data_IF_327443168074
#
_entry.id   IF_327443168074
#
_cell.length_a   1.000
_cell.length_b   1.000
_cell.length_c   1.000
_cell.angle_alpha   90.00
_cell.angle_beta   90.00
_cell.angle_gamma   90.00
#
_symmetry.space_group_name_H-M   'P 1'
#
loop_
_entity.id
_entity.type
_entity.pdbx_description
1 polymer ?
#
# COMPACT_ATOMS: atom_id res chain seq x y z
N UNK A 1 14.78 13.79 5.43
CA UNK A 1 14.06 12.20 4.27
C UNK A 1 13.72 11.69 5.71
N UNK A 2 12.46 11.09 5.08
CA UNK A 2 11.63 9.59 6.00
C UNK A 2 12.43 8.73 5.34
N UNK A 3 12.13 7.58 6.55
CA UNK A 3 13.02 6.30 6.61
C UNK A 3 11.35 5.50 5.48
N UNK A 4 11.88 4.54 4.68
CA UNK A 4 10.76 3.95 4.08
C UNK A 4 11.11 2.37 4.76
N UNK A 5 10.24 1.78 5.05
CA UNK A 5 9.99 0.74 5.75
C UNK A 5 8.90 -0.34 4.61
N UNK A 6 9.60 -1.39 4.12
CA UNK A 6 8.85 -2.21 2.66
C UNK A 6 8.52 -3.37 3.79
N UNK A 7 7.16 -3.50 3.63
CA UNK A 7 6.94 -5.00 4.44
C UNK A 7 6.50 -5.66 3.01
N UNK A 8 7.44 -6.69 3.18
CA UNK A 8 7.31 -7.72 2.02
C UNK A 8 7.34 -9.76 2.68
N UNK A 9 6.66 -9.98 1.98
CA UNK A 9 6.29 -11.93 2.21
C UNK A 9 5.04 -12.04 1.42
N UNK A 10 4.48 -13.37 1.31
CA UNK A 10 3.78 -13.90 0.43
C UNK A 10 2.53 -13.89 1.05
N UNK A 11 1.59 -14.10 0.18
CA UNK A 11 -0.09 -13.89 0.47
C UNK A 11 -0.06 -14.57 1.99
N UNK A 12 -0.73 -13.85 3.03
CA UNK A 12 -1.19 -14.47 4.16
C UNK A 12 -0.15 -14.85 5.00
N UNK A 13 1.40 -13.82 4.57
CA UNK A 13 2.47 -13.81 5.77
C UNK A 13 1.89 -12.58 6.87
N UNK A 14 0.72 -12.16 6.88
CA UNK A 14 0.57 -10.67 8.05
C UNK A 14 1.28 -9.97 7.55
N UNK A 15 1.60 -8.96 6.67
CA UNK A 15 2.33 -8.13 6.21
C UNK A 15 1.37 -6.61 6.50
N UNK A 16 0.34 -6.59 6.33
CA UNK A 16 -0.95 -5.60 6.31
C UNK A 16 -1.37 -5.76 8.09
N UNK A 17 -1.23 -6.95 8.55
CA UNK A 17 -1.43 -7.26 10.23
C UNK A 17 -0.18 -6.50 10.94
N UNK A 18 1.13 -6.75 10.49
CA UNK A 18 2.23 -6.50 10.95
C UNK A 18 2.42 -5.06 10.71
N UNK A 19 2.28 -4.53 9.23
CA UNK A 19 1.98 -2.53 9.30
C UNK A 19 1.12 -2.01 10.43
N UNK A 20 -0.01 -2.48 11.02
CA UNK A 20 -1.00 -2.15 12.06
C UNK A 20 -0.47 -2.39 13.03
N UNK A 21 0.08 -3.12 13.69
CA UNK A 21 0.60 -3.60 14.83
C UNK A 21 2.03 -2.50 15.29
N UNK A 22 2.85 -2.07 13.81
CA UNK A 22 4.12 -2.18 14.01
C UNK A 22 3.56 -0.34 14.50
N UNK A 23 2.32 0.40 13.57
CA UNK A 23 2.09 1.69 13.94
C UNK A 23 1.72 2.00 14.97
N UNK A 24 0.90 0.72 15.99
CA UNK A 24 0.28 1.40 17.07
C UNK A 24 1.63 1.02 18.26
N UNK A 25 2.32 0.36 17.23
CA UNK A 25 3.63 0.53 18.61
C UNK A 25 4.71 1.28 18.77
N UNK A 26 5.00 2.11 17.10
CA UNK A 26 5.50 3.22 17.31
C UNK A 26 4.77 4.45 17.74
N UNK A 27 3.50 5.04 17.84
CA UNK A 27 2.85 6.01 18.44
C UNK A 27 2.79 5.32 19.76
N UNK A 28 3.01 4.52 20.50
CA UNK A 28 3.03 3.97 21.65
C UNK A 28 4.26 4.34 22.57
N UNK A 29 5.46 4.69 21.45
CA UNK A 29 6.79 5.19 21.64
C UNK A 29 6.88 6.49 21.45
N UNK A 30 5.94 7.28 20.93
CA UNK A 30 5.75 8.44 20.50
C UNK A 30 6.63 8.82 19.04
N UNK A 31 6.72 8.02 18.90
CA UNK A 31 7.25 8.08 17.00
C UNK A 31 6.03 8.26 15.81
N UNK A 32 5.85 9.15 15.17
CA UNK A 32 4.97 9.48 14.16
C UNK A 32 5.48 8.59 12.88
N UNK A 33 4.65 7.46 12.17
CA UNK A 33 5.17 7.63 11.18
C UNK A 33 3.23 7.70 9.87
N UNK A 34 3.51 7.61 8.65
CA UNK A 34 2.75 7.49 7.63
C UNK A 34 2.57 6.14 7.30
N UNK A 35 1.28 5.50 7.03
CA UNK A 35 0.90 4.18 6.56
C UNK A 35 0.61 4.42 4.86
N UNK A 36 1.05 3.67 4.29
CA UNK A 36 1.12 3.52 3.00
C UNK A 36 0.55 1.98 2.81
N UNK A 37 -0.85 1.83 1.64
CA UNK A 37 -0.85 0.80 0.85
C UNK A 37 -0.75 0.97 -0.85
N UNK A 38 0.10 -0.04 -1.31
CA UNK A 38 0.18 -0.14 -2.55
C UNK A 38 -0.17 -1.55 -2.81
N UNK A 39 -1.26 -2.36 -2.26
CA UNK A 39 -1.60 -3.82 -2.27
C UNK A 39 -2.87 -2.87 -3.37
N UNK A 40 -3.14 -3.20 -4.45
CA UNK A 40 -4.64 -2.89 -4.89
C UNK A 40 -5.61 -3.91 -5.07
N UNK A 41 -5.25 -4.79 -4.36
CA UNK A 41 -6.13 -6.13 -4.04
C UNK A 41 -6.31 -6.18 -2.83
N UNK A 42 -6.06 -5.04 -1.79
CA UNK A 42 -6.55 -5.21 -0.36
C UNK A 42 -7.71 -5.19 -0.12
N UNK A 43 -8.80 -5.94 0.42
CA UNK A 43 -10.13 -5.64 0.61
C UNK A 43 -10.22 -5.46 1.61
N UNK A 44 -9.86 -5.51 2.89
CA UNK A 44 -10.03 -5.00 4.53
C UNK A 44 -8.83 -4.68 5.24
N UNK A 45 -8.56 -3.63 5.07
CA UNK A 45 -7.07 -2.87 5.72
C UNK A 45 -7.88 -3.06 7.70
N UNK A 46 -6.82 -3.60 8.48
CA UNK A 46 -6.60 -3.02 9.89
C UNK A 46 -6.61 -1.73 10.66
N UNK A 47 -6.01 -1.00 9.33
CA UNK A 47 -5.40 0.47 9.62
C UNK A 47 -6.35 1.32 8.05
N UNK A 48 -6.54 2.56 8.41
CA UNK A 48 -6.55 3.44 7.89
C UNK A 48 -5.35 4.04 7.11
N UNK A 49 -4.97 3.58 5.59
CA UNK A 49 -3.77 4.40 4.72
C UNK A 49 -3.55 5.68 4.80
N UNK A 50 -2.30 6.59 5.27
CA UNK A 50 -3.33 7.67 4.52
C UNK A 50 -2.37 8.33 3.32
N UNK A 51 -1.47 7.08 2.35
CA UNK A 51 -1.95 7.10 1.08
C UNK A 51 -1.97 5.47 0.47
N UNK A 52 -3.00 5.29 -0.29
CA UNK A 52 -3.82 4.52 -1.00
C UNK A 52 -3.64 4.05 -2.45
N UNK A 53 -3.46 3.57 -3.37
CA UNK A 53 -2.94 3.17 -3.95
C UNK A 53 -4.44 2.60 -4.54
N UNK A 54 -5.40 2.41 -4.01
CA UNK A 54 -6.64 1.83 -4.36
C UNK A 54 -7.24 3.38 -4.71
N UNK A 55 -7.20 4.64 -4.27
CA UNK A 55 -7.26 5.56 -4.94
C UNK A 55 -7.41 6.11 -6.37
N UNK A 56 -6.35 4.98 -6.75
CA UNK A 56 -5.82 5.39 -7.96
C UNK A 56 -5.70 4.29 -9.39
N UNK A 57 -5.97 3.11 -8.91
CA UNK A 57 -6.58 1.75 -9.49
C UNK A 57 -7.55 1.22 -8.80
N UNK A 58 -8.68 0.62 -9.74
CA UNK A 58 -9.53 -0.01 -8.94
C UNK A 58 -9.45 -1.65 -9.92
N UNK A 59 -9.12 -2.65 -8.91
CA UNK A 59 -9.04 -3.53 -9.61
C UNK A 59 -10.24 -4.29 -10.06
N UNK A 60 -11.44 -4.22 -9.55
CA UNK A 60 -12.27 -4.35 -10.46
C UNK A 60 -12.89 -4.09 -11.36
N UNK A 61 -12.72 -2.75 -11.79
CA UNK A 61 -12.80 -1.73 -12.82
C UNK A 61 -11.93 -2.39 -14.11
N UNK A 62 -10.57 -3.19 -13.49
CA UNK A 62 -9.79 -3.62 -14.70
C UNK A 62 -9.87 -4.79 -14.76
N UNK A 63 -10.45 -5.71 -13.75
CA UNK A 63 -11.19 -6.95 -14.38
C UNK A 63 -11.91 -7.00 -15.38
N UNK A 64 -13.23 -6.00 -15.54
CA UNK A 64 -14.19 -5.43 -16.11
C UNK A 64 -13.86 -5.31 -17.56
N UNK A 65 -12.82 -4.23 -17.34
CA UNK A 65 -12.33 -3.14 -18.86
C UNK A 65 -11.89 -3.98 -19.87
N UNK A 66 -10.90 -5.16 -19.28
CA UNK A 66 -9.97 -5.81 -19.72
C UNK A 66 -10.40 -7.42 -19.82
N UNK A 67 -11.51 -7.90 -19.32
CA UNK A 67 -11.61 -9.10 -19.19
C UNK A 67 -10.69 -10.10 -18.26
N UNK A 68 -10.32 -9.70 -17.70
CA UNK A 68 -9.19 -10.40 -17.15
C UNK A 68 -9.70 -11.32 -15.41
N UNK A 69 -8.99 -12.44 -15.65
CA UNK A 69 -9.35 -13.10 -14.46
C UNK A 69 -8.69 -12.13 -13.07
N UNK A 70 -9.01 -12.47 -11.88
CA UNK A 70 -8.27 -11.83 -10.26
C UNK A 70 -6.74 -11.88 -10.42
N UNK A 71 -5.77 -12.64 -10.55
CA UNK A 71 -4.51 -12.99 -10.91
C UNK A 71 -3.91 -11.88 -12.00
N UNK A 72 -4.66 -12.20 -13.48
CA UNK A 72 -4.47 -11.24 -14.24
C UNK A 72 -4.17 -9.61 -14.29
N UNK A 73 -5.76 -9.24 -13.83
CA UNK A 73 -5.81 -7.83 -13.14
C UNK A 73 -5.12 -7.34 -12.00
N UNK A 74 -4.59 -8.41 -10.95
CA UNK A 74 -3.48 -8.11 -9.98
C UNK A 74 -2.14 -7.65 -10.68
N UNK A 75 -1.59 -8.34 -11.77
CA UNK A 75 -0.64 -8.02 -12.50
C UNK A 75 -0.95 -6.40 -13.65
N UNK A 76 -2.19 -6.39 -13.83
CA UNK A 76 -2.36 -5.10 -14.75
C UNK A 76 -2.26 -4.13 -14.12
N UNK A 77 -3.02 -4.21 -12.71
CA UNK A 77 -2.97 -2.99 -11.69
C UNK A 77 -1.60 -2.72 -11.34
N UNK A 78 -0.85 -3.62 -10.94
CA UNK A 78 0.46 -3.16 -10.68
C UNK A 78 1.25 -2.38 -10.93
N UNK A 79 1.36 -2.62 -12.95
CA UNK A 79 1.64 -1.59 -14.30
C UNK A 79 0.98 -0.49 -13.74
N UNK A 80 -0.86 -0.67 -13.84
CA UNK A 80 -1.26 0.59 -13.62
C UNK A 80 -0.72 1.56 -12.47
N UNK A 81 -0.33 1.32 -11.68
CA UNK A 81 0.57 2.31 -10.12
C UNK A 81 1.71 2.76 -10.61
N UNK A 82 2.49 1.47 -11.16
CA UNK A 82 3.86 1.84 -11.24
C UNK A 82 3.69 3.28 -12.50
N UNK A 83 2.70 3.39 -12.89
CA UNK A 83 2.88 4.50 -13.99
C UNK A 83 2.70 6.17 -13.27
N UNK A 84 1.59 5.66 -11.90
CA UNK A 84 1.42 6.96 -10.66
C UNK A 84 2.54 6.73 -10.00
N UNK A 85 3.75 5.69 -9.70
CA UNK A 85 4.55 6.03 -9.29
C UNK A 85 5.26 7.33 -8.88
N UNK A 86 5.67 8.09 -9.81
CA UNK A 86 5.82 9.37 -9.43
C UNK A 86 5.47 10.36 -8.58
N UNK A 87 3.90 10.69 -9.02
CA UNK A 87 2.45 11.12 -8.06
C UNK A 87 2.66 10.38 -6.87
N UNK A 88 2.69 9.32 -6.23
CA UNK A 88 2.48 8.16 -5.43
C UNK A 88 3.91 8.87 -4.72
N UNK A 89 4.71 9.24 -5.02
CA UNK A 89 6.40 9.33 -4.59
C UNK A 89 5.72 11.33 -4.15
N UNK A 90 5.63 12.00 -5.09
CA UNK A 90 5.06 13.59 -4.92
C UNK A 90 4.42 13.50 -3.46
N UNK A 91 3.48 12.83 -3.29
CA UNK A 91 2.36 13.04 -2.65
C UNK A 91 3.01 12.44 -1.36
N UNK A 92 3.45 11.35 -0.91
CA UNK A 92 4.31 10.50 -0.37
C UNK A 92 5.25 11.75 0.86
N UNK A 93 5.83 12.77 -0.40
CA UNK A 93 7.04 13.48 0.29
C UNK A 93 6.00 14.86 1.00
N UNK A 94 4.98 14.91 0.61
CA UNK A 94 4.23 16.12 1.03
C UNK A 94 3.75 15.91 2.96
N UNK A 95 3.77 14.81 3.53
CA UNK A 95 3.90 14.59 4.87
C UNK A 95 5.51 14.33 5.59
N UNK A 96 5.10 15.26 6.29
CA UNK A 96 6.08 15.85 7.51
C UNK A 96 6.34 14.40 8.54
N UNK A 97 6.86 13.14 8.00
CA UNK A 97 7.60 12.64 9.06
C UNK A 97 8.67 12.22 9.00
N UNK A 98 9.17 10.90 10.24
CA UNK A 98 10.48 10.32 10.13
C UNK A 98 10.43 9.29 9.38
N UNK A 99 8.95 8.33 9.06
CA UNK A 99 8.59 6.72 9.28
C UNK A 99 7.44 6.67 7.98
N UNK A 100 8.23 5.63 7.01
CA UNK A 100 7.03 5.39 6.16
C UNK A 100 6.62 3.90 6.30
N UNK A 101 5.58 3.52 6.84
CA UNK A 101 5.22 1.92 6.54
C UNK A 101 4.30 1.62 5.56
N UNK A 102 4.99 1.01 4.60
CA UNK A 102 4.81 0.73 2.90
C UNK A 102 4.26 -0.79 2.84
N UNK A 103 3.46 -0.86 3.52
CA UNK A 103 2.66 -2.47 2.81
C UNK A 103 2.05 -2.85 1.48
N UNK A 104 2.88 -3.93 1.32
CA UNK A 104 3.47 -3.88 -0.27
C UNK A 104 1.97 -5.42 -0.80
N UNK A 105 1.88 -5.84 -2.15
CA UNK A 105 0.94 -6.53 -2.87
C UNK A 105 1.80 -7.76 -2.30
N UNK A 106 0.44 -9.17 -1.83
CA UNK A 106 1.03 -10.30 -1.21
C UNK A 106 1.29 -11.01 -2.29
N UNK A 107 1.39 -10.96 -3.90
CA UNK A 107 1.74 -12.00 -4.56
C UNK A 107 3.00 -11.55 -5.65
#
# INVERSE_FOLDING_TARGET
MARNLYFLGTAGSGKSTMVYAFQLWMNSQGLDCVTVNLDPGAEALLYSPDLDVRDYVNLEEVMAEQGLGPNGAQVAAADMAAMNAKELADVLETFETNYNLIDTPGQ
#
